data_IF_207869422967
#
_entry.id   IF_207869422967
#
_cell.length_a   1.000
_cell.length_b   1.000
_cell.length_c   1.000
_cell.angle_alpha   90.00
_cell.angle_beta   90.00
_cell.angle_gamma   90.00
#
_symmetry.space_group_name_H-M   'P 1'
#
loop_
_entity.id
_entity.type
_entity.pdbx_description
1 polymer ?
#
# COMPACT_ATOMS: atom_id res chain seq x y z
N UNK A 1 38.63 -33.67 39.95
CA UNK A 1 39.13 -32.67 40.01
C UNK A 1 38.61 -31.46 38.96
N UNK A 2 37.12 -30.81 38.99
CA UNK A 2 36.21 -31.25 40.12
C UNK A 2 34.75 -31.58 39.43
N UNK A 3 34.02 -32.76 39.77
CA UNK A 3 32.51 -33.25 39.25
C UNK A 3 31.92 -32.38 39.95
N UNK A 4 30.37 -32.98 40.12
CA UNK A 4 28.86 -32.45 40.67
C UNK A 4 28.05 -31.44 40.22
N UNK A 5 26.85 -31.28 39.95
CA UNK A 5 25.83 -32.31 39.47
C UNK A 5 24.40 -32.04 39.67
N UNK A 6 23.98 -32.48 38.35
CA UNK A 6 22.10 -32.54 38.77
C UNK A 6 21.07 -31.42 38.50
N UNK A 7 20.33 -31.67 38.05
CA UNK A 7 19.49 -31.19 37.28
C UNK A 7 17.87 -31.91 38.48
N UNK A 8 16.78 -30.92 38.71
CA UNK A 8 15.78 -29.98 37.94
C UNK A 8 15.10 -28.89 38.29
N UNK A 9 14.34 -28.35 37.58
CA UNK A 9 12.92 -27.52 38.23
C UNK A 9 12.34 -26.41 37.12
N UNK A 10 11.34 -27.01 36.29
CA UNK A 10 10.44 -26.00 35.54
C UNK A 10 9.92 -25.18 36.50
N UNK A 11 10.37 -23.75 36.12
CA UNK A 11 9.55 -22.83 36.80
C UNK A 11 8.92 -21.78 35.50
N UNK A 12 7.45 -21.99 35.11
CA UNK A 12 7.05 -21.34 34.26
C UNK A 12 7.38 -19.50 34.75
N UNK A 13 8.39 -18.61 33.55
CA UNK A 13 8.10 -17.20 33.88
C UNK A 13 7.48 -16.70 32.58
N UNK A 14 6.25 -16.50 32.76
CA UNK A 14 5.15 -16.04 31.91
C UNK A 14 6.00 -14.24 31.74
N UNK A 15 7.50 -14.22 30.77
CA UNK A 15 7.58 -12.99 30.10
C UNK A 15 6.68 -12.02 29.43
N UNK A 16 6.24 -11.01 30.22
CA UNK A 16 5.10 -10.15 29.72
C UNK A 16 6.41 -9.54 28.74
N UNK A 17 5.92 -9.38 27.61
CA UNK A 17 6.36 -7.82 26.44
C UNK A 17 6.06 -6.86 27.19
N UNK A 18 6.65 -5.88 27.07
CA UNK A 18 6.63 -4.47 27.07
C UNK A 18 6.49 -3.67 25.77
N UNK A 19 5.63 -3.65 25.84
CA UNK A 19 4.61 -2.99 24.23
C UNK A 19 5.34 -1.89 23.86
N UNK A 20 6.69 -2.07 22.97
CA UNK A 20 6.89 -0.84 22.38
C UNK A 20 6.68 -1.27 20.92
N UNK A 21 5.46 -0.79 20.40
CA UNK A 21 4.94 -0.85 18.52
C UNK A 21 5.08 0.42 18.42
N UNK A 22 5.09 1.67 19.94
CA UNK A 22 3.95 2.73 19.18
C UNK A 22 4.81 4.03 18.73
N UNK A 23 6.24 3.90 18.49
CA UNK A 23 7.50 4.78 18.41
C UNK A 23 8.45 4.42 16.89
N UNK A 24 7.45 4.46 15.57
CA UNK A 24 7.95 4.11 14.17
C UNK A 24 7.60 5.49 13.50
N UNK A 25 6.62 6.48 13.86
CA UNK A 25 6.39 7.37 13.07
C UNK A 25 6.80 8.95 13.25
N UNK A 26 8.08 8.63 14.82
CA UNK A 26 8.48 10.09 15.03
C UNK A 26 10.15 9.93 15.08
N UNK A 27 10.65 9.02 14.11
CA UNK A 27 12.08 8.92 14.15
C UNK A 27 12.73 8.82 12.76
N UNK A 28 11.99 9.32 11.36
CA UNK A 28 12.34 9.45 10.19
C UNK A 28 12.77 11.28 10.27
N UNK A 29 13.74 11.42 10.69
CA UNK A 29 14.75 12.45 10.47
C UNK A 29 15.56 12.16 9.11
N UNK A 30 14.86 12.81 7.84
CA UNK A 30 15.06 13.00 6.53
C UNK A 30 15.54 14.08 6.78
N UNK A 31 17.22 14.49 6.62
CA UNK A 31 18.29 15.78 6.33
C UNK A 31 17.17 16.63 5.18
N UNK A 32 16.62 17.41 5.64
CA UNK A 32 15.60 18.44 4.75
C UNK A 32 16.78 19.42 3.39
N UNK A 33 17.85 19.10 3.67
CA UNK A 33 18.43 19.81 2.44
C UNK A 33 18.57 18.91 1.61
N UNK A 34 18.24 17.55 1.53
CA UNK A 34 17.95 16.48 0.23
C UNK A 34 16.77 16.72 -0.78
N UNK A 35 15.76 17.83 0.00
CA UNK A 35 14.58 17.45 -0.99
C UNK A 35 14.97 18.79 -1.66
N UNK A 36 15.60 19.84 -0.94
CA UNK A 36 15.44 21.09 -1.32
C UNK A 36 16.30 21.12 -3.38
N UNK A 37 17.17 20.06 -2.91
CA UNK A 37 18.06 20.61 -4.34
C UNK A 37 17.70 19.92 -5.89
N UNK A 38 16.71 19.22 -5.49
CA UNK A 38 15.89 18.26 -6.52
C UNK A 38 15.39 19.11 -7.51
N UNK A 39 14.57 20.36 -7.01
CA UNK A 39 13.44 21.03 -7.54
C UNK A 39 14.34 22.73 -8.36
N UNK A 40 15.54 22.36 -8.45
CA UNK A 40 15.97 23.58 -8.74
C UNK A 40 16.66 23.36 -10.11
N UNK A 41 16.36 22.53 -10.51
CA UNK A 41 17.42 22.12 -11.94
C UNK A 41 16.98 22.06 -13.46
N UNK A 42 16.38 23.17 -13.88
CA UNK A 42 15.83 23.27 -15.28
C UNK A 42 15.82 24.59 -15.50
N UNK A 43 16.90 25.25 -16.19
CA UNK A 43 16.95 26.54 -16.90
C UNK A 43 17.44 27.12 -17.61
N UNK A 44 17.00 27.52 -19.15
CA UNK A 44 18.01 28.16 -20.41
C UNK A 44 17.43 28.05 -21.42
N UNK A 45 17.56 28.86 -22.54
CA UNK A 45 17.44 30.25 -22.26
C UNK A 45 17.48 30.75 -23.98
N UNK A 46 16.49 31.91 -24.11
CA UNK A 46 16.51 32.43 -25.76
C UNK A 46 15.36 33.54 -25.77
N UNK A 47 15.03 34.67 -25.45
CA UNK A 47 15.61 35.57 -26.80
C UNK A 47 14.31 35.99 -27.64
N UNK A 48 13.43 36.89 -27.18
CA UNK A 48 13.14 38.29 -27.99
C UNK A 48 12.04 38.32 -28.88
N UNK A 49 10.92 39.38 -28.99
CA UNK A 49 10.41 39.79 -29.92
C UNK A 49 8.83 40.19 -29.85
N UNK A 50 9.38 41.56 -29.49
CA UNK A 50 7.90 42.42 -28.50
C UNK A 50 6.88 42.32 -29.96
N UNK A 51 5.33 42.86 -29.96
CA UNK A 51 4.91 43.99 -30.33
C UNK A 51 2.99 43.69 -29.34
N UNK A 52 2.26 44.83 -29.03
CA UNK A 52 1.10 44.76 -28.05
C UNK A 52 0.07 44.70 -28.93
N UNK A 53 -1.00 44.38 -28.66
CA UNK A 53 -2.35 45.05 -28.55
C UNK A 53 -2.98 44.71 -26.95
N UNK A 54 -3.68 45.57 -26.94
CA UNK A 54 -4.41 45.87 -25.63
C UNK A 54 -5.90 44.83 -25.57
N UNK A 55 -5.95 44.50 -24.32
CA UNK A 55 -7.03 44.44 -23.94
C UNK A 55 -7.95 43.09 -23.74
N UNK A 56 -8.49 42.11 -22.94
CA UNK A 56 -9.15 41.74 -22.40
C UNK A 56 -8.24 40.42 -21.36
N UNK A 57 -8.04 40.72 -20.15
CA UNK A 57 -7.91 39.50 -19.64
C UNK A 57 -7.48 40.10 -18.12
N UNK A 58 -8.12 40.46 -17.23
CA UNK A 58 -8.46 40.93 -15.73
C UNK A 58 -9.03 40.05 -15.08
N UNK A 59 -8.68 38.71 -15.36
CA UNK A 59 -8.62 37.73 -14.03
C UNK A 59 -7.30 37.53 -13.41
N UNK A 60 -7.31 38.31 -12.19
CA UNK A 60 -6.44 38.22 -11.27
C UNK A 60 -6.36 36.66 -10.62
N UNK A 61 -5.86 36.36 -11.55
CA UNK A 61 -5.08 35.27 -10.92
C UNK A 61 -3.92 34.76 -10.50
N UNK A 62 -3.41 35.92 -9.32
CA UNK A 62 -2.43 36.05 -8.53
C UNK A 62 -2.20 34.89 -7.82
N UNK A 63 -1.62 33.76 -7.89
CA UNK A 63 -1.45 32.63 -7.13
C UNK A 63 -2.10 32.40 -5.75
N UNK A 64 -3.20 31.66 -5.84
CA UNK A 64 -3.70 31.44 -4.37
C UNK A 64 -3.10 30.71 -3.06
N UNK A 65 -2.49 31.46 -2.43
CA UNK A 65 -1.35 31.17 -1.59
C UNK A 65 -2.66 30.31 -0.32
N UNK A 66 -2.29 28.66 -0.79
CA UNK A 66 -2.89 27.77 0.09
C UNK A 66 -2.88 28.00 1.43
N UNK A 67 -3.61 27.49 2.59
CA UNK A 67 -3.38 27.45 3.85
C UNK A 67 -3.64 25.55 3.94
N UNK A 68 -2.86 24.98 4.03
CA UNK A 68 -3.20 23.28 4.23
C UNK A 68 -3.29 23.29 5.63
N UNK A 69 -4.30 22.16 6.38
CA UNK A 69 -4.64 21.57 7.26
C UNK A 69 -4.46 20.08 7.30
N UNK A 70 -3.65 19.43 8.63
CA UNK A 70 -3.13 18.10 8.34
C UNK A 70 -2.88 17.14 9.46
N UNK A 71 -2.93 16.21 9.40
CA UNK A 71 -3.23 14.98 10.47
C UNK A 71 -1.68 14.32 10.71
N UNK A 72 -0.66 14.59 9.99
CA UNK A 72 0.47 13.68 10.20
C UNK A 72 1.28 14.61 11.57
N UNK A 73 2.35 13.86 11.95
CA UNK A 73 3.26 14.26 13.38
C UNK A 73 3.48 15.97 12.64
N UNK A 74 3.62 16.60 13.90
CA UNK A 74 3.51 18.38 14.02
C UNK A 74 4.88 18.90 13.14
N UNK A 75 6.26 17.84 13.36
CA UNK A 75 7.42 18.43 12.70
C UNK A 75 7.33 18.54 11.04
N UNK A 76 6.04 17.64 10.56
CA UNK A 76 6.01 17.88 9.47
C UNK A 76 5.35 19.09 8.39
N UNK A 77 4.62 20.14 9.65
CA UNK A 77 4.20 21.48 9.24
C UNK A 77 5.24 22.00 8.47
N UNK A 78 6.70 22.22 9.14
CA UNK A 78 7.26 23.31 8.40
C UNK A 78 7.66 22.62 6.57
N UNK A 79 7.86 21.51 6.42
CA UNK A 79 8.05 20.75 5.07
C UNK A 79 6.54 21.00 4.45
N UNK A 80 5.67 20.59 4.80
CA UNK A 80 4.37 21.33 4.12
C UNK A 80 3.95 23.21 3.68
N UNK A 81 4.74 23.76 4.68
CA UNK A 81 4.32 25.15 4.39
C UNK A 81 5.33 25.79 3.81
N UNK A 82 6.71 24.77 3.01
CA UNK A 82 7.56 25.03 2.35
C UNK A 82 7.29 24.74 0.64
N UNK A 83 6.45 24.01 0.72
CA UNK A 83 5.84 23.80 -0.91
C UNK A 83 5.26 24.77 -1.52
N UNK A 84 5.99 25.02 -2.55
CA UNK A 84 4.99 25.53 -3.48
C UNK A 84 3.59 25.72 -3.78
N UNK A 85 3.16 27.27 -3.42
CA UNK A 85 2.30 27.76 -3.34
C UNK A 85 1.33 27.54 -2.32
N UNK A 86 1.90 26.83 -0.65
CA UNK A 86 1.49 27.12 0.44
C UNK A 86 1.51 28.26 1.66
N UNK A 87 0.53 28.67 1.82
CA UNK A 87 1.16 29.74 3.10
C UNK A 87 1.39 29.48 4.36
N UNK A 88 0.73 28.50 4.85
CA UNK A 88 0.77 28.12 6.27
C UNK A 88 0.17 26.52 6.24
N UNK A 89 1.01 25.87 6.91
CA UNK A 89 0.75 24.83 7.14
C UNK A 89 0.00 24.66 8.80
N UNK A 90 -0.86 23.59 9.39
CA UNK A 90 -1.40 23.64 10.57
C UNK A 90 -1.34 21.79 10.82
N UNK A 91 -1.40 21.51 12.38
CA UNK A 91 -0.91 20.35 12.56
C UNK A 91 -2.36 19.69 13.22
N UNK A 92 -3.27 19.09 13.01
CA UNK A 92 -4.48 18.53 14.12
C UNK A 92 -4.13 17.65 14.63
N UNK A 93 -4.08 17.37 15.72
CA UNK A 93 -4.13 16.17 15.95
C UNK A 93 -4.71 14.90 16.25
N UNK A 94 -4.42 13.76 16.19
CA UNK A 94 -5.14 12.24 15.47
C UNK A 94 -6.22 12.65 16.86
N UNK A 95 -6.29 12.39 17.92
CA UNK A 95 -7.82 12.57 18.70
C UNK A 95 -8.76 13.56 18.80
N UNK A 96 -8.23 14.59 17.42
CA UNK A 96 -8.82 16.21 17.37
C UNK A 96 -9.22 15.85 15.79
N UNK A 97 -8.93 14.77 15.06
CA UNK A 97 -8.51 14.95 13.80
C UNK A 97 -9.84 15.16 12.67
N UNK A 98 -11.06 15.39 13.26
CA UNK A 98 -12.36 15.53 13.17
C UNK A 98 -13.10 16.73 13.51
N UNK A 99 -12.45 17.81 14.27
CA UNK A 99 -12.79 18.96 14.63
C UNK A 99 -11.98 19.79 13.53
N UNK A 100 -12.45 20.11 12.57
CA UNK A 100 -11.42 20.83 11.16
C UNK A 100 -12.39 21.94 11.18
N UNK A 101 -11.19 23.02 10.75
CA UNK A 101 -11.30 24.40 10.67
C UNK A 101 -12.14 24.91 9.74
N UNK A 102 -13.05 25.84 9.53
CA UNK A 102 -13.79 26.34 8.21
C UNK A 102 -12.91 27.05 7.63
N UNK A 103 -11.65 27.49 7.33
CA UNK A 103 -11.08 28.17 6.61
C UNK A 103 -9.77 27.81 5.70
N UNK A 104 -9.53 26.40 6.09
CA UNK A 104 -8.87 25.78 5.48
C UNK A 104 -8.91 25.49 4.00
N UNK A 105 -7.90 25.75 3.20
CA UNK A 105 -7.83 25.34 1.25
C UNK A 105 -7.68 24.12 1.20
N UNK A 106 -6.83 23.08 2.07
CA UNK A 106 -6.24 21.96 1.61
C UNK A 106 -6.31 21.52 3.29
N UNK A 107 -6.91 20.32 3.05
CA UNK A 107 -6.91 18.95 3.96
C UNK A 107 -6.10 17.75 3.34
N UNK A 108 -5.18 17.18 4.56
CA UNK A 108 -4.17 16.46 3.93
C UNK A 108 -4.41 15.66 5.41
N UNK A 109 -5.05 14.44 5.16
CA UNK A 109 -5.46 13.07 5.80
C UNK A 109 -4.90 11.87 5.71
N UNK A 110 -4.63 11.16 6.94
CA UNK A 110 -4.03 9.85 6.93
C UNK A 110 -5.36 8.70 7.99
N UNK A 111 -5.31 7.79 7.64
CA UNK A 111 -6.32 7.02 8.71
C UNK A 111 -5.59 6.12 9.35
N UNK A 112 -4.40 6.32 9.42
CA UNK A 112 -3.31 5.37 10.29
C UNK A 112 -3.34 4.26 9.50
N UNK A 113 -2.52 3.10 10.79
CA UNK A 113 -2.22 2.20 9.81
C UNK A 113 -1.56 1.12 11.29
N UNK A 114 -2.16 -0.30 10.56
CA UNK A 114 -2.63 -1.59 11.67
C UNK A 114 -3.72 -1.50 12.56
N UNK A 115 -3.27 -1.41 14.29
CA UNK A 115 -3.43 -1.27 15.32
C UNK A 115 -4.07 0.54 15.40
N UNK A 116 -3.16 0.91 14.84
CA UNK A 116 -3.44 2.60 14.50
C UNK A 116 -4.77 3.39 13.23
N UNK A 117 -5.17 2.29 12.96
CA UNK A 117 -6.23 2.53 11.59
C UNK A 117 -7.50 2.94 12.39
N UNK A 118 -7.61 3.46 12.16
CA UNK A 118 -9.14 4.23 12.26
C UNK A 118 -10.43 3.58 11.46
N UNK A 119 -11.82 4.09 12.14
CA UNK A 119 -12.80 3.08 11.34
C UNK A 119 -13.73 4.12 11.70
N UNK A 120 -13.89 5.23 10.63
CA UNK A 120 -13.87 6.66 10.90
C UNK A 120 -15.61 6.31 9.77
N UNK A 121 -15.95 5.49 9.14
CA UNK A 121 -17.14 5.53 8.12
C UNK A 121 -18.30 6.22 8.74
N UNK A 122 -18.82 6.07 10.07
CA UNK A 122 -19.87 6.01 10.81
C UNK A 122 -20.10 8.02 11.51
N UNK A 123 -18.85 8.40 11.52
CA UNK A 123 -18.90 9.61 12.27
C UNK A 123 -19.72 11.15 11.80
N UNK A 124 -20.38 11.55 12.26
CA UNK A 124 -21.27 12.36 11.90
C UNK A 124 -20.30 13.62 11.22
N UNK A 125 -20.88 14.84 10.22
CA UNK A 125 -20.33 15.80 9.72
C UNK A 125 -20.30 16.40 10.14
N UNK A 126 -19.23 17.18 10.58
CA UNK A 126 -18.69 18.54 11.18
C UNK A 126 -19.83 19.41 10.87
N UNK A 127 -19.97 20.33 12.20
CA UNK A 127 -20.85 21.97 11.81
C UNK A 127 -19.65 22.14 10.85
N UNK A 128 -20.69 23.03 9.79
CA UNK A 128 -19.74 24.15 8.88
C UNK A 128 -18.94 23.23 7.87
N UNK A 129 -18.95 21.91 7.15
CA UNK A 129 -17.89 21.14 5.90
C UNK A 129 -18.94 21.96 5.18
N UNK A 130 -17.96 21.81 4.04
CA UNK A 130 -16.83 21.95 3.81
C UNK A 130 -15.87 22.93 4.01
N UNK A 131 -16.63 24.18 4.61
CA UNK A 131 -16.12 25.34 4.49
C UNK A 131 -15.76 25.80 3.45
N UNK A 132 -14.00 26.35 3.51
CA UNK A 132 -13.54 26.91 2.41
C UNK A 132 -12.85 25.71 1.89
N UNK A 133 -12.70 24.57 1.98
CA UNK A 133 -12.10 23.52 1.58
C UNK A 133 -12.29 23.04 0.30
N UNK A 134 -11.33 23.20 -0.24
CA UNK A 134 -10.98 23.19 -2.20
C UNK A 134 -10.56 21.79 -2.33
N UNK A 135 -9.90 21.35 -1.67
CA UNK A 135 -9.00 20.04 -1.98
C UNK A 135 -8.83 18.93 -0.62
N UNK A 136 -9.77 17.76 -0.28
CA UNK A 136 -9.25 16.66 0.43
C UNK A 136 -8.24 15.98 -0.40
N UNK A 137 -7.01 16.21 0.30
CA UNK A 137 -5.64 15.28 -0.40
C UNK A 137 -5.72 14.02 0.94
N UNK A 138 -6.07 12.57 0.80
CA UNK A 138 -5.89 11.62 1.33
C UNK A 138 -4.26 11.24 0.81
N UNK A 139 -3.13 10.40 2.13
CA UNK A 139 -2.04 10.31 2.00
C UNK A 139 -2.18 8.53 1.42
N UNK A 140 -3.29 7.68 1.70
CA UNK A 140 -3.41 6.30 1.22
C UNK A 140 -3.85 6.46 -0.50
N UNK A 141 -4.08 5.12 -0.74
CA UNK A 141 -4.48 4.90 -1.87
C UNK A 141 -5.32 4.41 -1.68
N UNK A 142 -6.16 3.80 -0.45
CA UNK A 142 -7.64 3.02 0.16
C UNK A 142 -8.10 4.81 0.48
N UNK A 143 -9.28 4.44 0.46
CA UNK A 143 -10.55 5.52 0.88
C UNK A 143 -11.27 4.53 1.87
N UNK A 144 -11.63 3.09 2.26
CA UNK A 144 -12.27 2.49 2.81
C UNK A 144 -12.98 2.95 4.33
N UNK A 145 -12.29 3.53 5.24
CA UNK A 145 -12.07 3.98 6.59
C UNK A 145 -12.22 5.02 6.38
N UNK A 146 -12.92 6.54 6.06
CA UNK A 146 -13.08 7.38 5.42
C UNK A 146 -14.62 7.79 6.14
N UNK A 147 -14.78 8.82 6.88
CA UNK A 147 -16.09 9.26 7.09
C UNK A 147 -16.54 9.86 5.71
N UNK A 148 -17.93 8.99 4.90
CA UNK A 148 -18.63 9.37 3.77
C UNK A 148 -18.79 10.70 3.48
N UNK A 149 -19.08 11.78 4.48
CA UNK A 149 -18.66 13.09 4.37
C UNK A 149 -17.43 13.59 3.51
N UNK A 150 -16.60 13.11 4.02
CA UNK A 150 -15.35 13.61 3.87
C UNK A 150 -15.21 13.93 1.85
N UNK A 151 -16.24 12.87 1.59
CA UNK A 151 -16.28 12.96 -0.47
C UNK A 151 -16.57 13.99 -0.33
N UNK A 152 -17.86 14.95 0.21
CA UNK A 152 -18.33 15.61 -0.13
C UNK A 152 -17.72 16.77 -0.83
N UNK A 153 -16.43 16.96 -0.58
CA UNK A 153 -15.72 18.19 -0.96
C UNK A 153 -15.50 18.74 -2.47
N UNK A 154 -15.38 19.62 -2.71
CA UNK A 154 -15.15 20.01 -4.19
C UNK A 154 -14.26 19.21 -4.55
N UNK A 155 -12.91 18.99 -4.13
CA UNK A 155 -12.25 17.76 -4.74
C UNK A 155 -11.64 16.90 -3.64
N UNK A 156 -11.69 15.63 -4.25
CA UNK A 156 -10.59 14.74 -3.28
C UNK A 156 -10.00 13.85 -4.44
N UNK A 157 -8.76 13.32 -3.80
CA UNK A 157 -7.48 12.93 -4.47
C UNK A 157 -6.80 12.12 -3.46
N UNK A 158 -6.33 10.85 -3.95
CA UNK A 158 -5.44 9.73 -3.04
C UNK A 158 -4.10 10.23 -3.21
N UNK A 159 -3.53 9.03 -2.47
CA UNK A 159 -2.44 8.72 -3.00
C UNK A 159 -1.88 8.08 -3.70
N UNK A 160 -3.40 7.34 -4.28
CA UNK A 160 -2.90 6.66 -5.20
C UNK A 160 -1.33 6.73 -6.70
N UNK A 161 -1.11 5.22 -6.47
CA UNK A 161 0.48 5.21 -7.33
C UNK A 161 1.58 5.63 -6.54
N UNK A 162 1.86 5.97 -5.42
CA UNK A 162 2.52 6.41 -4.19
C UNK A 162 3.80 5.94 -4.03
N UNK A 163 2.48 4.50 -3.52
CA UNK A 163 3.14 3.23 -3.05
C UNK A 163 3.29 2.01 -4.15
N UNK A 164 2.83 2.43 -5.31
CA UNK A 164 2.64 1.22 -6.43
C UNK A 164 4.02 0.09 -6.21
N UNK A 165 5.39 1.22 -6.23
CA UNK A 165 6.62 0.48 -6.38
C UNK A 165 7.15 -0.27 -5.04
N UNK A 166 6.68 0.07 -3.96
CA UNK A 166 7.35 -0.82 -3.11
C UNK A 166 6.55 -2.01 -2.71
N UNK A 167 5.12 -1.94 -3.27
CA UNK A 167 3.80 -2.56 -2.96
C UNK A 167 4.32 -4.34 -4.10
N UNK A 168 5.04 -3.63 -5.34
CA UNK A 168 5.21 -4.60 -6.33
C UNK A 168 6.63 -5.31 -6.31
N UNK A 169 7.53 -4.27 -5.68
CA UNK A 169 8.93 -5.03 -5.08
C UNK A 169 8.73 -6.14 -3.93
N UNK A 170 7.81 -5.41 -3.22
CA UNK A 170 7.35 -6.35 -1.95
C UNK A 170 6.88 -8.16 -2.67
N UNK A 171 5.65 -7.87 -3.60
CA UNK A 171 4.43 -8.89 -4.32
C UNK A 171 6.17 -9.72 -4.71
N UNK A 172 6.43 -8.96 -5.55
CA UNK A 172 7.98 -10.30 -5.97
C UNK A 172 8.76 -10.81 -5.07
N UNK A 173 9.12 -9.91 -4.50
CA UNK A 173 10.03 -10.71 -2.89
C UNK A 173 9.49 -11.91 -2.26
N UNK A 174 7.98 -11.77 -1.78
CA UNK A 174 7.41 -12.86 -1.40
C UNK A 174 7.05 -14.47 -2.32
N UNK A 175 6.96 -13.77 -4.25
CA UNK A 175 6.58 -15.00 -5.05
C UNK A 175 8.04 -15.75 -5.14
N UNK A 176 9.54 -14.88 -5.33
CA UNK A 176 10.45 -15.13 -5.12
C UNK A 176 10.90 -16.22 -4.09
N UNK A 177 10.88 -15.62 -2.89
CA UNK A 177 11.01 -16.36 -1.47
C UNK A 177 9.74 -17.38 -1.13
N UNK A 178 8.53 -18.10 -1.46
CA UNK A 178 7.84 -18.85 -2.23
C UNK A 178 8.42 -19.80 -3.67
N UNK A 179 9.00 -19.08 -4.21
CA UNK A 179 9.72 -20.28 -5.27
C UNK A 179 10.87 -20.66 -4.96
N UNK A 180 11.73 -19.99 -4.30
CA UNK A 180 12.72 -20.49 -3.63
C UNK A 180 13.27 -21.22 -2.62
N UNK A 181 11.91 -21.36 -1.94
CA UNK A 181 11.37 -21.88 -0.25
C UNK A 181 12.66 -21.44 0.72
N UNK A 182 13.05 -20.46 0.40
CA UNK A 182 14.26 -19.45 1.46
C UNK A 182 14.47 -19.71 2.55
N UNK A 183 12.77 -19.74 3.26
CA UNK A 183 12.98 -19.89 4.75
C UNK A 183 13.04 -21.19 5.36
N UNK A 184 12.96 -22.52 3.93
CA UNK A 184 13.06 -23.99 4.49
C UNK A 184 14.71 -23.96 4.44
N UNK A 185 15.81 -23.55 3.08
CA UNK A 185 16.66 -23.71 2.92
C UNK A 185 17.70 -22.66 3.60
N UNK A 186 17.53 -21.70 4.32
CA UNK A 186 18.34 -20.89 4.99
C UNK A 186 19.22 -21.68 6.28
N UNK A 187 20.43 -21.75 6.04
CA UNK A 187 21.11 -22.24 7.02
C UNK A 187 21.30 -21.25 8.06
N UNK A 188 21.57 -21.85 9.45
CA UNK A 188 21.17 -21.38 10.87
C UNK A 188 22.76 -21.67 11.71
N UNK A 189 22.87 -20.89 12.86
CA UNK A 189 23.51 -21.24 13.65
C UNK A 189 23.46 -22.80 14.64
N UNK A 190 24.55 -23.59 13.91
CA UNK A 190 24.18 -25.12 14.31
C UNK A 190 23.83 -25.95 13.23
N UNK A 191 23.57 -25.51 11.99
CA UNK A 191 22.95 -26.11 11.20
C UNK A 191 24.30 -27.21 10.39
N UNK A 192 24.41 -28.02 9.85
CA UNK A 192 24.88 -29.16 8.92
C UNK A 192 24.76 -28.59 7.66
N UNK A 193 26.07 -29.00 6.63
CA UNK A 193 25.72 -28.54 5.43
C UNK A 193 25.63 -29.72 4.77
N UNK A 194 24.41 -29.34 3.96
CA UNK A 194 23.52 -30.53 3.20
C UNK A 194 24.42 -31.13 2.38
N UNK A 195 24.29 -32.67 2.37
CA UNK A 195 24.73 -33.27 1.15
C UNK A 195 24.10 -32.73 -0.31
N UNK A 196 24.68 -33.06 -1.54
CA UNK A 196 24.41 -33.13 -2.86
C UNK A 196 23.00 -34.10 -2.75
N UNK A 197 22.88 -34.99 -2.13
CA UNK A 197 22.00 -36.02 -2.62
C UNK A 197 20.31 -35.72 -1.45
N UNK A 198 20.72 -34.93 -0.35
CA UNK A 198 19.30 -34.82 0.36
C UNK A 198 18.99 -32.93 -0.57
N UNK A 199 19.38 -32.85 -1.98
CA UNK A 199 18.59 -31.35 -1.95
C UNK A 199 18.50 -32.09 -3.58
N UNK A 200 18.77 -33.32 -4.17
CA UNK A 200 18.26 -33.79 -5.79
C UNK A 200 16.95 -34.00 -5.57
N UNK A 201 16.52 -34.35 -4.93
CA UNK A 201 14.57 -34.68 -5.06
C UNK A 201 13.87 -33.14 -4.42
N UNK A 202 14.49 -32.03 -4.50
CA UNK A 202 13.72 -31.10 -3.69
C UNK A 202 13.90 -30.23 -4.61
N UNK A 203 13.88 -30.00 -5.96
CA UNK A 203 14.13 -29.03 -6.67
C UNK A 203 13.16 -27.50 -6.65
N UNK A 204 14.22 -26.33 -6.49
CA UNK A 204 13.41 -25.20 -6.13
C UNK A 204 12.51 -25.02 -7.75
N UNK A 205 11.33 -24.06 -7.43
CA UNK A 205 10.97 -23.23 -8.50
C UNK A 205 11.56 -22.34 -9.36
N UNK A 206 10.86 -22.12 -10.56
CA UNK A 206 11.33 -20.80 -11.51
C UNK A 206 10.11 -19.86 -11.02
N UNK A 207 10.12 -19.08 -11.77
CA UNK A 207 9.30 -17.66 -12.11
C UNK A 207 8.93 -18.00 -13.62
N UNK A 208 10.01 -18.23 -14.94
CA UNK A 208 10.51 -18.24 -15.70
C UNK A 208 8.67 -19.38 -16.20
N UNK A 209 8.34 -18.94 -17.67
CA UNK A 209 7.10 -19.73 -17.79
C UNK A 209 6.02 -20.28 -17.07
N UNK A 210 5.78 -19.60 -15.72
CA UNK A 210 4.85 -19.33 -14.69
C UNK A 210 3.76 -18.51 -15.12
N UNK A 211 2.22 -18.59 -14.70
CA UNK A 211 1.28 -17.81 -14.82
C UNK A 211 1.30 -16.94 -13.95
N UNK A 212 1.44 -15.54 -13.94
CA UNK A 212 0.96 -14.33 -13.48
C UNK A 212 -0.48 -14.22 -13.41
N UNK A 213 -1.51 -14.49 -12.05
CA UNK A 213 -2.79 -14.07 -12.01
C UNK A 213 -2.89 -12.15 -11.45
N UNK A 214 -3.29 -11.61 -11.64
CA UNK A 214 -3.29 -10.13 -11.20
C UNK A 214 -4.98 -10.20 -10.99
N UNK A 215 -6.13 -9.95 -9.78
CA UNK A 215 -7.05 -9.72 -9.38
C UNK A 215 -6.97 -8.27 -9.25
N UNK A 216 -7.66 -7.47 -10.08
CA UNK A 216 -7.75 -5.92 -10.17
C UNK A 216 -5.97 -5.63 -11.40
N UNK A 217 -6.74 -4.66 -12.03
CA UNK A 217 -5.53 -4.00 -12.89
C UNK A 217 -4.90 -2.41 -12.88
N UNK A 218 -4.70 -2.20 -11.49
CA UNK A 218 -4.71 -0.61 -10.96
C UNK A 218 -3.12 -0.34 -11.54
N UNK A 219 -2.93 0.42 -10.45
CA UNK A 219 -1.50 1.32 -10.60
C UNK A 219 -0.48 0.01 -9.71
N UNK A 220 -0.65 -0.58 -9.13
CA UNK A 220 -0.30 -1.64 -8.15
C UNK A 220 0.34 -2.90 -9.33
N UNK A 221 -1.01 -3.66 -9.93
CA UNK A 221 -1.36 -4.59 -10.67
C UNK A 221 -0.22 -4.66 -11.48
N UNK A 222 -0.27 -3.29 -12.58
CA UNK A 222 0.63 -2.84 -13.62
C UNK A 222 1.91 -3.04 -13.25
N UNK A 223 2.11 -2.20 -11.90
CA UNK A 223 3.90 -2.62 -11.79
C UNK A 223 4.47 -3.60 -11.68
N UNK A 224 3.49 -4.87 -10.73
CA UNK A 224 4.22 -6.29 -10.48
C UNK A 224 3.73 -6.49 -11.71
N UNK A 225 3.06 -6.97 -13.00
CA UNK A 225 3.36 -6.80 -14.55
C UNK A 225 4.80 -6.61 -14.79
N UNK A 226 4.77 -5.52 -14.84
CA UNK A 226 5.87 -4.90 -15.47
C UNK A 226 7.44 -5.44 -14.90
N UNK A 227 7.30 -5.64 -13.36
CA UNK A 227 8.86 -6.50 -12.89
C UNK A 227 8.33 -8.03 -13.52
N UNK A 228 7.59 -8.47 -13.24
CA UNK A 228 7.12 -9.97 -13.70
C UNK A 228 7.13 -10.15 -15.32
N UNK A 229 7.12 -9.38 -16.20
CA UNK A 229 7.94 -9.49 -17.42
C UNK A 229 9.42 -9.66 -17.41
N UNK A 230 10.13 -9.44 -16.59
CA UNK A 230 11.25 -9.63 -16.58
C UNK A 230 12.13 -10.86 -16.32
N UNK A 231 11.11 -11.55 -15.87
CA UNK A 231 11.37 -13.18 -15.53
C UNK A 231 10.71 -14.07 -16.52
N UNK A 232 9.86 -13.66 -17.68
CA UNK A 232 9.93 -14.46 -18.53
C UNK A 232 8.00 -14.90 -17.78
N UNK A 233 7.27 -14.27 -17.75
CA UNK A 233 6.22 -15.11 -16.42
C UNK A 233 5.06 -14.31 -18.07
N UNK A 234 3.92 -15.79 -17.83
CA UNK A 234 2.77 -14.87 -18.62
C UNK A 234 1.89 -14.59 -17.52
N UNK A 235 1.51 -13.22 -18.21
CA UNK A 235 0.71 -11.79 -17.07
C UNK A 235 -0.52 -12.24 -17.85
N UNK A 236 -1.67 -12.82 -16.55
CA UNK A 236 -3.13 -12.60 -16.69
C UNK A 236 -4.01 -11.59 -15.85
N UNK A 237 -4.86 -11.02 -16.32
CA UNK A 237 -5.40 -10.39 -15.64
C UNK A 237 -7.12 -10.09 -15.38
N UNK A 238 -7.66 -9.83 -14.24
CA UNK A 238 -9.03 -9.39 -14.26
C UNK A 238 -9.09 -7.84 -13.99
N UNK A 239 -10.27 -7.33 -14.21
CA UNK A 239 -10.14 -6.03 -14.08
C UNK A 239 -12.24 -5.75 -14.01
N UNK A 240 -12.50 -4.85 -12.95
CA UNK A 240 -14.15 -4.70 -13.41
C UNK A 240 -14.40 -3.76 -14.46
N UNK A 241 -13.68 -2.72 -15.14
CA UNK A 241 -14.20 -2.06 -16.31
C UNK A 241 -13.89 -3.05 -17.83
N UNK A 242 -14.36 -2.94 -18.54
CA UNK A 242 -14.52 -3.56 -19.84
C UNK A 242 -13.42 -3.17 -20.72
N UNK A 243 -12.66 -1.72 -20.29
CA UNK A 243 -11.79 -1.33 -21.63
C UNK A 243 -10.26 -1.91 -21.38
N UNK A 244 -9.62 -1.95 -22.13
CA UNK A 244 -8.76 -2.92 -23.05
C UNK A 244 -7.65 -2.72 -21.84
N UNK A 245 -7.15 -3.82 -21.95
CA UNK A 245 -5.34 -3.58 -21.14
C UNK A 245 -4.54 -2.39 -21.19
N UNK A 246 -3.94 -1.50 -20.75
CA UNK A 246 -3.24 -0.30 -21.10
C UNK A 246 -1.87 -1.01 -21.06
N UNK A 247 -1.85 -2.52 -20.98
CA UNK A 247 -0.34 -2.67 -20.73
C UNK A 247 0.21 -3.70 -22.14
N UNK A 248 0.52 -3.98 -23.31
CA UNK A 248 0.18 -5.22 -24.09
C UNK A 248 0.61 -6.69 -23.72
N UNK A 249 2.04 -6.32 -22.77
CA UNK A 249 2.00 -7.69 -22.42
C UNK A 249 1.21 -8.81 -21.22
N UNK A 250 -0.02 -7.86 -20.99
CA UNK A 250 -0.88 -7.90 -19.94
C UNK A 250 -2.28 -8.61 -20.78
N UNK A 251 -2.58 -10.28 -20.39
CA UNK A 251 -4.13 -10.51 -21.39
C UNK A 251 -4.70 -10.55 -20.09
N UNK A 252 -5.91 -9.74 -20.88
CA UNK A 252 -7.64 -9.62 -19.76
C UNK A 252 -8.28 -10.97 -20.23
N UNK A 253 -8.76 -11.51 -18.92
CA UNK A 253 -9.35 -12.60 -18.73
C UNK A 253 -10.48 -12.72 -17.88
N UNK A 254 -11.88 -13.85 -17.99
CA UNK A 254 -12.40 -13.58 -16.74
C UNK A 254 -12.19 -14.14 -15.02
N UNK A 255 -12.64 -14.05 -14.25
CA UNK A 255 -11.90 -14.39 -13.17
C UNK A 255 -12.28 -16.14 -13.26
N UNK A 256 -13.17 -16.52 -13.25
CA UNK A 256 -12.78 -18.10 -12.91
C UNK A 256 -11.61 -18.86 -13.64
N UNK A 257 -11.56 -17.88 -14.78
CA UNK A 257 -10.29 -18.40 -15.76
C UNK A 257 -8.98 -17.92 -15.21
N UNK A 258 -9.13 -16.53 -14.50
CA UNK A 258 -7.52 -16.13 -13.99
C UNK A 258 -7.34 -17.10 -12.61
N UNK A 259 -8.06 -17.37 -11.64
CA UNK A 259 -7.69 -18.15 -10.65
C UNK A 259 -7.29 -19.66 -10.90
N UNK A 260 -8.05 -20.44 -11.76
CA UNK A 260 -7.72 -21.51 -12.95
C UNK A 260 -6.07 -21.84 -13.32
N UNK A 261 -5.75 -20.49 -14.17
CA UNK A 261 -4.59 -20.99 -14.46
C UNK A 261 -2.91 -20.05 -13.97
N UNK A 262 -3.78 -19.07 -12.70
CA UNK A 262 -2.95 -18.75 -12.10
C UNK A 262 -1.61 -19.79 -10.77
N UNK A 263 -0.20 -19.91 -11.07
CA UNK A 263 0.87 -20.31 -10.30
C UNK A 263 1.22 -19.26 -9.35
N UNK A 264 1.04 -18.11 -9.67
CA UNK A 264 1.00 -16.71 -8.55
C UNK A 264 -0.73 -16.11 -8.87
N UNK A 265 -1.03 -15.98 -7.71
CA UNK A 265 -2.52 -15.20 -7.73
C UNK A 265 -1.99 -13.73 -7.05
N UNK A 266 -1.32 -12.63 -7.54
CA UNK A 266 -1.77 -11.28 -7.14
C UNK A 266 -2.88 -10.58 -6.80
N UNK A 267 -3.44 -10.12 -5.45
CA UNK A 267 -4.79 -9.38 -5.43
C UNK A 267 -3.95 -7.96 -4.60
N UNK A 268 -4.30 -7.22 -5.87
CA UNK A 268 -4.40 -5.72 -6.00
C UNK A 268 -6.00 -5.14 -6.23
N UNK A 269 -6.96 -5.49 -6.03
CA UNK A 269 -8.27 -4.95 -6.48
C UNK A 269 -8.96 -4.30 -5.25
N UNK A 270 -9.77 -3.24 -4.98
CA UNK A 270 -10.05 -2.30 -4.07
C UNK A 270 -11.08 -3.14 -3.20
N UNK A 271 -11.02 -2.93 -2.06
CA UNK A 271 -12.05 -4.06 -1.71
C UNK A 271 -13.63 -3.33 -1.92
N UNK A 272 -15.02 -3.75 -1.71
CA UNK A 272 -16.12 -3.03 -1.53
C UNK A 272 -16.88 -4.45 -1.68
N UNK A 273 -18.45 -3.65 -2.33
CA UNK A 273 -19.51 -5.06 -1.91
C UNK A 273 -19.20 -6.38 -2.81
N UNK A 274 -19.29 -5.85 -3.95
CA UNK A 274 -18.62 -7.12 -4.95
C UNK A 274 -17.11 -7.63 -4.90
N UNK A 275 -16.17 -7.52 -4.10
CA UNK A 275 -15.40 -8.12 -3.42
C UNK A 275 -15.02 -8.67 -2.35
N UNK A 276 -16.00 -8.42 -1.49
CA UNK A 276 -15.67 -9.07 -0.38
C UNK A 276 -16.09 -10.43 -0.23
N UNK A 277 -15.48 -11.09 -0.05
CA UNK A 277 -15.36 -12.81 -0.09
C UNK A 277 -15.17 -13.13 -1.24
N UNK A 278 -14.81 -12.69 -1.97
CA UNK A 278 -14.93 -12.97 -3.48
C UNK A 278 -13.91 -13.92 -3.79
N UNK A 279 -12.80 -14.42 -3.02
CA UNK A 279 -12.27 -15.50 -3.22
C UNK A 279 -12.83 -16.36 -2.09
N UNK A 280 -13.84 -17.12 -2.19
CA UNK A 280 -14.88 -17.92 -1.54
C UNK A 280 -14.09 -19.40 -1.97
N UNK A 281 -14.57 -20.03 -1.11
CA UNK A 281 -14.77 -22.09 -1.31
C UNK A 281 -14.60 -22.59 -3.18
N UNK A 282 -15.39 -21.92 -3.99
CA UNK A 282 -15.77 -21.88 -5.18
C UNK A 282 -14.15 -21.42 -6.12
N UNK A 283 -13.47 -21.09 -5.95
CA UNK A 283 -12.88 -19.61 -6.58
C UNK A 283 -11.57 -20.11 -6.00
N UNK A 284 -11.50 -20.44 -4.84
CA UNK A 284 -10.19 -21.04 -4.57
C UNK A 284 -10.04 -22.76 -4.43
N UNK A 285 -11.35 -23.40 -4.55
CA UNK A 285 -11.20 -24.95 -5.35
C UNK A 285 -10.90 -24.99 -6.42
N UNK A 286 -10.70 -23.86 -7.20
CA UNK A 286 -10.60 -23.73 -9.07
C UNK A 286 -9.08 -23.34 -9.07
N UNK A 287 -8.43 -23.14 -8.36
CA UNK A 287 -6.89 -23.14 -8.16
C UNK A 287 -6.09 -24.37 -8.16
N UNK A 288 -4.81 -24.19 -8.71
CA UNK A 288 -4.09 -25.28 -8.97
C UNK A 288 -3.59 -25.33 -7.40
N UNK A 289 -3.50 -27.21 -7.19
CA UNK A 289 -3.12 -27.57 -5.97
C UNK A 289 -2.05 -26.72 -5.26
N UNK A 290 -0.68 -26.72 -5.70
CA UNK A 290 0.07 -25.21 -5.37
C UNK A 290 0.44 -23.89 -5.84
N UNK A 291 -0.99 -23.70 -6.29
CA UNK A 291 -0.71 -21.70 -6.19
C UNK A 291 -0.49 -21.26 -4.82
N UNK A 292 0.08 -19.80 -5.58
CA UNK A 292 0.46 -19.15 -4.52
C UNK A 292 0.00 -17.68 -4.29
N UNK A 293 -0.62 -17.46 -3.21
CA UNK A 293 -1.85 -16.42 -3.48
C UNK A 293 -1.22 -14.97 -2.51
N UNK A 294 -0.79 -14.07 -3.01
CA UNK A 294 -0.13 -12.85 -2.50
C UNK A 294 -1.44 -11.86 -2.63
N UNK A 295 -1.83 -11.69 -1.26
CA UNK A 295 -3.18 -10.52 -0.87
C UNK A 295 -1.86 -8.97 -0.26
N UNK A 296 -2.00 -7.95 -1.21
CA UNK A 296 -1.48 -6.56 -0.97
C UNK A 296 -2.36 -5.55 -0.85
N UNK A 297 -3.97 -6.28 -0.72
CA UNK A 297 -5.13 -5.05 -1.03
C UNK A 297 -5.50 -4.82 0.12
N UNK A 298 -6.78 -5.62 0.66
CA UNK A 298 -7.45 -5.80 1.55
C UNK A 298 -7.54 -7.68 2.17
N UNK A 299 -7.94 -7.90 3.21
CA UNK A 299 -7.35 -9.53 3.33
C UNK A 299 -9.04 -9.63 3.77
N UNK A 300 -10.54 -8.98 3.68
CA UNK A 300 -11.54 -9.70 3.43
C UNK A 300 -12.06 -9.71 1.81
N UNK A 301 -11.44 -9.34 1.20
CA UNK A 301 -11.13 -10.06 -0.15
C UNK A 301 -11.67 -11.59 -0.25
N UNK A 302 -10.31 -12.20 0.37
CA UNK A 302 -10.47 -13.80 1.01
C UNK A 302 -11.47 -14.02 1.66
N UNK A 303 -12.12 -15.12 1.56
CA UNK A 303 -12.86 -15.82 3.15
C UNK A 303 -11.97 -16.77 3.81
N UNK A 304 -11.47 -16.39 4.68
CA UNK A 304 -10.52 -16.87 5.80
C UNK A 304 -10.45 -18.07 5.84
N UNK A 305 -11.59 -18.73 6.14
CA UNK A 305 -12.18 -19.69 6.29
C UNK A 305 -12.14 -20.99 5.44
N UNK A 306 -12.43 -20.73 4.31
CA UNK A 306 -12.39 -20.77 2.84
C UNK A 306 -10.76 -21.56 2.18
N UNK A 307 -9.62 -20.12 2.66
CA UNK A 307 -8.58 -20.49 2.91
C UNK A 307 -7.74 -21.58 3.41
N UNK A 308 -8.72 -21.04 5.10
CA UNK A 308 -7.77 -22.76 6.08
C UNK A 308 -8.09 -23.84 5.13
N UNK A 309 -9.58 -24.34 4.77
CA UNK A 309 -10.10 -25.88 4.45
C UNK A 309 -9.01 -25.97 3.22
N UNK A 310 -8.90 -25.08 1.93
CA UNK A 310 -7.45 -25.14 1.24
C UNK A 310 -6.11 -25.67 1.66
N UNK A 311 -5.83 -25.01 2.65
CA UNK A 311 -4.78 -24.92 3.29
C UNK A 311 -4.54 -26.97 3.90
N UNK A 312 -5.72 -26.72 4.74
CA UNK A 312 -5.61 -28.14 6.12
C UNK A 312 -5.86 -29.25 4.56
N UNK A 313 -5.90 -29.31 3.79
CA UNK A 313 -6.48 -30.29 2.45
C UNK A 313 -5.09 -30.49 2.07
N UNK A 314 -3.89 -29.40 2.46
CA UNK A 314 -2.63 -29.75 1.98
C UNK A 314 -2.52 -28.95 0.51
N UNK A 315 -3.24 -27.74 0.10
CA UNK A 315 -3.91 -27.02 -1.19
C UNK A 315 -2.59 -25.63 -0.84
N UNK A 316 -2.91 -24.84 -1.62
CA UNK A 316 -2.46 -23.66 -1.95
C UNK A 316 -1.36 -23.06 -0.69
N UNK A 317 -0.96 -22.07 -0.99
CA UNK A 317 0.06 -21.30 -0.39
C UNK A 317 -0.22 -19.90 -0.15
N UNK A 318 -0.19 -18.87 0.86
CA UNK A 318 -0.14 -17.58 1.13
C UNK A 318 0.48 -16.78 1.87
N UNK A 319 0.88 -15.32 1.15
CA UNK A 319 1.86 -14.51 1.70
C UNK A 319 0.56 -13.16 1.88
N UNK A 320 0.33 -13.15 2.85
CA UNK A 320 -0.67 -12.27 3.38
C UNK A 320 -0.09 -10.95 4.11
N UNK A 321 0.02 -9.51 3.12
CA UNK A 321 0.25 -8.63 4.06
C UNK A 321 -1.05 -7.67 5.19
N UNK A 322 -1.88 -8.54 4.42
CA UNK A 322 -3.69 -7.95 4.94
C UNK A 322 -4.05 -9.27 5.38
N UNK A 323 -4.92 -9.40 6.47
CA UNK A 323 -5.57 -10.10 6.92
C UNK A 323 -7.42 -9.49 7.59
N UNK A 324 -7.87 -10.78 7.00
CA UNK A 324 -9.23 -10.44 8.02
C UNK A 324 -9.58 -11.64 9.39
N UNK A 325 -9.89 -10.85 10.48
CA UNK A 325 -9.34 -9.17 10.70
C UNK A 325 -8.26 -9.06 10.88
N UNK A 326 -8.34 -7.34 10.78
CA UNK A 326 -6.80 -6.74 10.78
C UNK A 326 -7.37 -5.85 12.19
N UNK A 327 -6.51 -5.98 13.17
CA UNK A 327 -5.09 -6.69 12.68
C UNK A 327 -5.49 -8.22 13.66
N UNK A 328 -4.76 -9.42 13.59
CA UNK A 328 -5.24 -10.82 13.86
C UNK A 328 -5.01 -10.92 14.98
N UNK A 329 -6.34 -11.33 16.16
CA UNK A 329 -6.22 -11.47 17.21
C UNK A 329 -5.19 -12.32 17.66
N UNK A 330 -4.68 -12.81 19.18
CA UNK A 330 -3.30 -13.64 19.43
C UNK A 330 -4.23 -14.70 19.43
N UNK A 331 -3.17 -15.76 19.20
CA UNK A 331 -3.75 -17.10 18.74
C UNK A 331 -4.33 -17.69 17.69
N UNK A 332 -4.47 -16.66 16.93
CA UNK A 332 -4.93 -16.41 15.74
C UNK A 332 -4.57 -17.84 14.62
N UNK A 333 -4.30 -18.46 14.27
CA UNK A 333 -4.17 -19.58 13.42
C UNK A 333 -2.96 -19.06 12.45
N UNK A 334 -3.46 -18.44 11.79
CA UNK A 334 -2.58 -17.72 10.09
C UNK A 334 -1.44 -17.88 11.02
N UNK A 335 -1.07 -17.16 12.16
CA UNK A 335 0.16 -16.76 12.53
C UNK A 335 1.21 -18.36 12.44
N UNK A 336 0.71 -19.39 12.86
CA UNK A 336 1.26 -20.84 13.46
C UNK A 336 1.67 -22.06 11.97
N UNK A 337 0.29 -21.27 10.78
CA UNK A 337 -0.15 -22.40 9.90
C UNK A 337 0.92 -22.43 8.63
N UNK A 338 1.73 -23.88 8.42
CA UNK A 338 3.03 -23.93 8.14
C UNK A 338 2.82 -23.18 6.37
N UNK A 339 1.66 -22.94 5.70
CA UNK A 339 1.62 -22.33 4.11
C UNK A 339 1.20 -20.98 4.01
N UNK A 340 1.13 -20.37 5.04
CA UNK A 340 0.91 -18.74 5.65
C UNK A 340 1.81 -17.74 5.76
N UNK A 341 2.63 -17.40 5.57
CA UNK A 341 3.20 -15.84 6.14
C UNK A 341 2.61 -14.64 5.63
N UNK A 342 2.37 -14.17 6.86
CA UNK A 342 1.89 -12.58 7.64
C UNK A 342 3.01 -11.69 7.71
N UNK A 343 2.35 -10.32 7.01
CA UNK A 343 3.37 -9.56 7.67
C UNK A 343 2.22 -8.43 7.71
N UNK A 344 2.74 -7.46 8.36
CA UNK A 344 1.56 -6.82 9.44
C UNK A 344 1.39 -5.19 8.50
N UNK A 345 0.75 -5.41 7.07
CA UNK A 345 0.24 -4.28 6.23
C UNK A 345 1.34 -3.17 6.19
N UNK A 346 2.82 -3.96 5.38
CA UNK A 346 3.83 -2.91 5.32
C UNK A 346 4.32 -2.99 4.15
N UNK A 347 3.83 -3.63 3.12
CA UNK A 347 4.18 -3.86 1.61
C UNK A 347 4.36 -2.17 1.05
N UNK A 348 3.43 -1.35 1.31
CA UNK A 348 3.77 -0.30 0.56
C UNK A 348 4.89 1.07 1.63
N UNK A 349 5.83 0.50 2.34
CA UNK A 349 6.43 0.75 3.15
C UNK A 349 7.60 0.60 2.31
N UNK A 350 8.32 2.03 2.23
CA UNK A 350 9.47 2.13 1.93
C UNK A 350 10.42 3.84 2.01
N UNK A 351 11.82 3.85 2.01
CA UNK A 351 12.32 5.28 2.58
C UNK A 351 11.67 6.47 1.85
N UNK A 352 11.08 6.15 0.28
CA UNK A 352 10.66 7.17 -0.57
C UNK A 352 9.48 7.56 -0.40
N UNK A 353 8.58 6.73 0.19
CA UNK A 353 7.15 6.65 0.57
C UNK A 353 6.56 8.16 0.91
N UNK A 354 7.31 8.69 2.07
CA UNK A 354 6.51 9.76 2.37
C UNK A 354 6.90 11.21 1.21
N UNK A 355 8.24 10.87 0.84
CA UNK A 355 8.67 12.28 -0.18
C UNK A 355 7.60 12.07 -1.39
N UNK A 356 7.58 10.67 -1.84
CA UNK A 356 6.40 10.71 -3.01
C UNK A 356 4.57 10.95 -2.53
N UNK A 357 4.47 11.12 -1.31
CA UNK A 357 3.19 11.77 -1.01
C UNK A 357 3.33 12.56 -1.02
N UNK A 358 4.39 13.80 -0.21
CA UNK A 358 4.60 15.18 -0.52
C UNK A 358 4.44 15.97 -1.95
N UNK A 359 5.36 14.74 -2.47
CA UNK A 359 5.24 15.28 -3.94
C UNK A 359 3.68 15.26 -4.93
N UNK A 360 3.35 14.25 -4.41
CA UNK A 360 1.72 14.13 -5.35
C UNK A 360 0.76 15.29 -4.30
N UNK A 361 0.76 15.63 -3.59
CA UNK A 361 0.16 16.89 -2.26
C UNK A 361 0.76 18.02 -3.25
N UNK A 362 1.96 18.53 -3.00
CA UNK A 362 2.62 19.58 -3.87
C UNK A 362 1.85 19.81 -5.64
N UNK A 363 2.27 18.58 -6.19
CA UNK A 363 1.95 18.48 -7.29
C UNK A 363 -0.04 18.91 -7.56
N UNK A 364 -0.68 17.95 -6.91
CA UNK A 364 -2.18 18.68 -6.40
C UNK A 364 -2.61 20.03 -6.03
N UNK A 365 -2.02 20.23 -5.54
CA UNK A 365 -2.00 22.00 -5.59
C UNK A 365 -1.81 22.59 -6.30
N UNK A 366 -0.12 22.86 -7.16
CA UNK A 366 -0.66 22.97 -8.47
C UNK A 366 -1.41 23.03 -9.21
N UNK A 367 -1.91 21.98 -9.79
CA UNK A 367 -3.13 21.63 -10.51
C UNK A 367 -4.20 21.98 -10.04
N UNK A 368 -4.72 21.99 -8.54
CA UNK A 368 -5.80 23.18 -8.24
C UNK A 368 -5.63 24.43 -8.59
N UNK A 369 -4.45 24.95 -8.61
CA UNK A 369 -4.58 26.02 -8.75
C UNK A 369 -4.28 26.65 -10.34
N UNK A 370 -4.21 25.67 -10.79
CA UNK A 370 -4.13 26.14 -12.71
C UNK A 370 -5.14 25.64 -13.47
N UNK A 371 -6.51 24.83 -12.33
CA UNK A 371 -7.63 24.68 -12.67
C UNK A 371 -7.65 23.07 -13.61
N UNK A 372 -6.56 22.35 -13.10
CA UNK A 372 -6.09 21.28 -14.17
C UNK A 372 -6.64 20.05 -13.50
N UNK A 373 -6.96 18.46 -13.89
CA UNK A 373 -7.59 17.67 -13.34
C UNK A 373 -6.14 17.18 -12.51
N UNK A 374 -6.55 16.92 -10.97
CA UNK A 374 -6.11 16.32 -9.95
C UNK A 374 -5.65 14.68 -10.45
N UNK A 375 -4.14 14.55 -9.72
CA UNK A 375 -3.61 13.21 -9.56
C UNK A 375 -3.94 12.29 -8.33
N UNK A 376 -4.91 11.17 -9.09
CA UNK A 376 -5.39 10.01 -7.97
C UNK A 376 -7.10 10.75 -7.21
N UNK A 377 -7.02 11.55 -8.28
CA UNK A 377 -9.14 11.80 -8.23
C UNK A 377 -9.63 10.56 -7.84
N UNK A 378 -10.67 11.22 -6.63
CA UNK A 378 -11.70 9.81 -6.49
C UNK A 378 -13.22 10.28 -6.69
#
# INVERSE_FOLDING_TARGET
MISITDRPGLAASVRCWPSRVVTMISAMTIPVRTICLSLAGAGRKGQDGGHGCDAICSHQNRGARMRVVHQFAPAMSAMIASLPGVTSAEHIPLDQRWNLPTDADVLFVLHGEGDSRSHDEGLPRPAGWPGSVRLVQIASAGIDDYPTWLFDAPQVATASGTTARPIAEYALAVMLNHAKRLPTITLNAGDEWPTREMQMDKPLASLEGRTLGLLGLGQIARQVARFAAAFDMTIIATRASDAPSPDPNVTLVPLPELVARADHLVIAAPIGASTRGLLGADLLGRMKPDAHIVNVARGAIIDTDALRAQFDAGRLWASLDVTDPEPLPPGHWLFAHPRARITPHLSWSSSETMRRVFERLAENIRRLQAGEPLLGAV
#
